data_IF_747248183604
#
_entry.id   IF_747248183604
#
_cell.length_a   1.000
_cell.length_b   1.000
_cell.length_c   1.000
_cell.angle_alpha   90.00
_cell.angle_beta   90.00
_cell.angle_gamma   90.00
#
_symmetry.space_group_name_H-M   'P 1'
#
loop_
_entity.id
_entity.type
_entity.pdbx_description
1 polymer ?
#
# COMPACT_ATOMS: atom_id res chain seq x y z
N UNK A 1 28.48 0.60 -3.22
CA UNK A 1 28.03 -0.09 -2.39
C UNK A 1 27.18 1.22 -2.06
N UNK A 2 25.71 0.68 -1.68
CA UNK A 2 24.41 1.56 -1.01
C UNK A 2 24.96 1.37 0.54
N UNK A 3 25.45 2.59 1.45
CA UNK A 3 25.95 2.51 2.56
C UNK A 3 24.41 2.83 3.80
N UNK A 4 24.46 1.70 4.36
CA UNK A 4 23.15 1.82 5.31
C UNK A 4 23.64 3.07 6.63
N UNK A 5 23.20 3.99 6.92
CA UNK A 5 23.37 4.58 7.95
C UNK A 5 22.75 4.74 9.43
N UNK A 6 23.02 3.88 10.24
CA UNK A 6 22.81 3.48 11.79
C UNK A 6 22.97 4.56 12.16
N UNK A 7 22.00 5.62 12.63
CA UNK A 7 21.69 6.38 13.87
C UNK A 7 20.73 6.84 14.84
N UNK A 8 20.82 6.63 15.99
CA UNK A 8 19.89 6.70 16.76
C UNK A 8 20.49 7.48 18.38
N UNK A 9 19.38 7.92 18.67
CA UNK A 9 19.02 8.67 20.27
C UNK A 9 18.03 8.06 20.70
N UNK A 10 18.83 8.33 22.11
CA UNK A 10 17.55 7.71 23.32
C UNK A 10 16.09 9.29 23.69
N UNK A 11 15.33 8.86 23.76
CA UNK A 11 15.05 9.99 24.96
C UNK A 11 15.57 9.93 26.13
N UNK A 12 15.51 10.95 26.88
CA UNK A 12 16.00 10.90 28.40
C UNK A 12 14.31 9.99 29.00
N UNK A 13 13.36 9.69 29.16
CA UNK A 13 13.00 9.21 29.36
C UNK A 13 11.82 8.10 28.37
N UNK A 14 11.65 7.12 28.82
CA UNK A 14 10.90 6.19 27.80
C UNK A 14 9.61 6.75 27.89
N UNK A 15 8.60 6.35 27.00
CA UNK A 15 7.12 7.06 27.24
C UNK A 15 6.20 6.37 26.39
N UNK A 16 4.69 6.50 26.67
CA UNK A 16 4.09 5.63 26.09
C UNK A 16 2.94 6.30 25.69
N UNK A 17 2.28 5.74 24.11
CA UNK A 17 1.39 6.63 23.61
C UNK A 17 -0.29 6.04 24.01
N UNK A 18 -0.90 5.04 25.38
CA UNK A 18 -1.57 4.73 25.27
C UNK A 18 -2.48 5.78 26.21
N UNK A 19 -3.93 5.75 25.64
CA UNK A 19 -4.84 7.05 25.72
C UNK A 19 -4.60 8.81 25.17
N UNK A 20 -3.39 8.73 24.56
CA UNK A 20 -2.93 9.70 23.92
C UNK A 20 -1.92 10.02 23.12
N UNK A 21 -2.44 10.94 22.40
CA UNK A 21 -2.21 11.42 20.46
C UNK A 21 -0.73 11.55 20.56
N UNK A 22 0.13 10.84 19.69
CA UNK A 22 1.35 10.29 19.22
C UNK A 22 1.39 11.38 17.71
N UNK A 23 2.82 12.25 18.15
CA UNK A 23 2.64 13.05 17.25
C UNK A 23 4.31 12.72 16.37
N UNK A 24 5.06 12.29 15.02
CA UNK A 24 5.85 11.86 14.73
C UNK A 24 6.38 13.27 13.61
N UNK A 25 7.27 14.20 14.06
CA UNK A 25 7.31 15.76 13.18
C UNK A 25 9.16 15.70 12.60
N UNK A 26 9.31 15.55 11.17
CA UNK A 26 10.94 15.55 11.52
C UNK A 26 10.67 16.67 9.64
N UNK A 27 11.93 17.28 9.36
CA UNK A 27 12.08 17.54 8.20
C UNK A 27 13.40 17.20 7.59
N UNK A 28 13.34 16.82 6.24
CA UNK A 28 14.21 16.06 5.28
C UNK A 28 14.71 16.57 3.95
N UNK A 29 15.57 16.83 3.62
CA UNK A 29 16.08 17.64 2.68
C UNK A 29 17.31 17.01 1.39
N UNK A 30 17.24 16.28 0.19
CA UNK A 30 17.62 15.47 -0.65
C UNK A 30 18.31 16.62 -1.15
N UNK A 31 19.65 17.08 -0.80
CA UNK A 31 20.28 18.11 -1.68
C UNK A 31 21.00 18.16 -2.92
N UNK A 32 21.01 16.79 -2.67
CA UNK A 32 22.07 16.43 -4.26
C UNK A 32 21.16 15.59 -5.55
N UNK A 33 19.54 15.71 -5.11
CA UNK A 33 18.24 14.94 -5.61
C UNK A 33 19.13 13.51 -5.17
N UNK A 34 17.47 12.89 -4.95
CA UNK A 34 17.82 11.08 -4.59
C UNK A 34 17.29 10.47 -5.66
N UNK A 35 17.96 9.78 -6.30
CA UNK A 35 17.45 8.29 -7.47
C UNK A 35 16.80 7.43 -6.59
N UNK A 36 17.65 6.73 -5.72
CA UNK A 36 17.21 5.52 -4.54
C UNK A 36 17.89 5.75 -3.56
N UNK A 37 16.85 5.58 -2.27
CA UNK A 37 17.23 5.69 -0.63
C UNK A 37 16.46 6.25 0.11
N UNK A 38 16.27 5.76 1.29
CA UNK A 38 15.24 5.92 2.30
C UNK A 38 15.71 7.28 3.01
N UNK A 39 14.21 8.21 3.68
CA UNK A 39 14.66 9.50 4.42
C UNK A 39 13.42 9.32 5.71
N UNK A 40 13.79 8.34 6.02
CA UNK A 40 12.67 7.44 6.52
C UNK A 40 13.16 7.53 8.26
N UNK A 41 12.37 7.73 9.27
CA UNK A 41 12.91 7.75 10.74
C UNK A 41 11.99 6.07 11.28
N UNK A 42 12.59 5.48 12.22
CA UNK A 42 12.16 4.54 12.99
C UNK A 42 12.20 4.98 14.52
N UNK A 43 11.12 4.42 15.20
CA UNK A 43 10.59 4.62 17.09
C UNK A 43 10.93 3.36 17.12
N UNK A 44 11.83 3.33 18.03
CA UNK A 44 12.48 1.76 18.78
C UNK A 44 11.83 1.49 20.02
N UNK A 45 11.81 0.23 20.60
CA UNK A 45 11.33 0.07 22.13
C UNK A 45 12.73 0.50 23.02
N UNK A 46 12.66 0.69 24.33
CA UNK A 46 13.21 1.04 24.84
C UNK A 46 14.79 -0.23 25.07
N UNK A 47 14.06 -1.36 25.00
CA UNK A 47 15.19 -2.37 24.92
C UNK A 47 15.73 -2.27 23.54
N UNK A 48 15.99 -1.74 22.74
CA UNK A 48 16.84 -1.57 21.64
C UNK A 48 18.68 -1.17 22.09
N UNK A 49 19.64 -2.29 21.06
CA UNK A 49 20.73 -2.12 21.36
C UNK A 49 21.35 -1.35 20.35
N UNK A 50 21.54 0.41 20.99
CA UNK A 50 22.35 1.19 19.99
C UNK A 50 23.32 0.80 19.34
N UNK A 51 23.96 -0.23 19.78
CA UNK A 51 25.14 0.14 19.05
C UNK A 51 25.57 -1.31 18.17
N UNK A 52 24.33 -2.37 18.24
CA UNK A 52 23.92 -3.37 17.51
C UNK A 52 23.17 -2.80 16.72
N UNK A 53 22.75 -1.55 16.23
CA UNK A 53 21.02 -1.11 15.36
C UNK A 53 21.70 -1.49 14.27
N UNK A 54 20.80 -2.42 13.57
CA UNK A 54 20.59 -2.73 12.13
C UNK A 54 19.40 -2.50 11.29
N UNK A 55 19.14 -2.77 10.15
CA UNK A 55 17.86 -2.91 9.37
C UNK A 55 16.52 -3.73 9.80
N UNK A 56 17.06 -4.83 10.38
CA UNK A 56 15.94 -5.98 11.34
C UNK A 56 15.85 -5.81 12.26
N UNK A 57 16.25 -4.56 13.13
CA UNK A 57 15.97 -4.53 14.74
C UNK A 57 14.75 -4.30 14.92
N UNK A 58 13.89 -4.32 15.82
CA UNK A 58 12.71 -4.42 15.82
C UNK A 58 12.43 -3.36 15.97
N UNK A 59 11.14 -2.42 15.40
CA UNK A 59 11.09 -1.05 15.64
C UNK A 59 9.30 -0.80 16.07
N UNK A 60 8.73 -0.15 16.62
CA UNK A 60 7.05 0.08 16.55
C UNK A 60 6.67 0.67 15.67
N UNK A 61 7.33 1.68 14.81
CA UNK A 61 7.01 2.49 13.56
C UNK A 61 8.03 2.86 12.95
N UNK A 62 7.63 2.71 11.52
CA UNK A 62 9.02 3.69 10.51
C UNK A 62 7.90 4.16 9.63
N UNK A 63 8.37 5.43 9.78
CA UNK A 63 8.01 6.61 9.28
C UNK A 63 8.22 7.40 8.46
N UNK A 64 8.11 8.17 7.07
CA UNK A 64 8.67 9.05 5.66
C UNK A 64 9.30 8.67 4.57
N UNK A 65 9.41 9.51 4.10
CA UNK A 65 10.04 9.17 2.22
C UNK A 65 10.64 8.26 2.55
N UNK A 66 10.39 6.97 1.47
CA UNK A 66 10.84 6.23 0.78
C UNK A 66 11.38 6.30 -0.52
N UNK A 67 12.56 6.63 -1.07
CA UNK A 67 12.18 7.35 -3.02
C UNK A 67 13.22 6.47 -3.78
N UNK A 68 12.73 5.25 -4.84
CA UNK A 68 13.48 4.60 -5.18
C UNK A 68 13.35 4.24 -6.71
N UNK A 69 13.76 5.43 -7.67
CA UNK A 69 13.50 5.35 -9.37
C UNK A 69 12.10 5.69 -9.21
N UNK A 70 11.82 5.36 -10.94
CA UNK A 70 10.11 5.85 -11.47
C UNK A 70 9.38 4.97 -10.99
N UNK A 71 8.92 4.72 -9.99
CA UNK A 71 7.51 3.81 -9.52
C UNK A 71 7.78 3.62 -7.96
N UNK A 72 8.67 3.54 -7.35
CA UNK A 72 8.32 3.03 -5.92
C UNK A 72 8.62 4.25 -4.81
N UNK A 73 7.98 5.17 -5.16
CA UNK A 73 8.50 6.19 -4.47
C UNK A 73 6.95 6.65 -3.62
N UNK A 74 6.82 6.24 -2.22
CA UNK A 74 6.26 5.91 -1.29
C UNK A 74 6.67 7.47 -0.06
N UNK A 75 5.89 7.73 0.98
CA UNK A 75 5.53 7.72 2.01
C UNK A 75 5.47 6.62 2.94
N UNK A 76 6.14 6.05 3.35
CA UNK A 76 5.86 5.02 4.69
C UNK A 76 5.60 4.84 5.91
N UNK A 77 4.27 4.23 6.09
CA UNK A 77 4.23 4.26 7.43
C UNK A 77 3.95 2.56 7.57
N UNK A 78 4.35 2.37 8.62
CA UNK A 78 4.90 0.95 8.80
C UNK A 78 4.57 1.04 10.34
N UNK A 79 3.53 0.61 10.85
CA UNK A 79 3.35 -0.25 12.17
C UNK A 79 3.69 -1.26 12.95
N UNK A 80 4.11 -1.63 13.53
CA UNK A 80 4.61 -3.66 14.24
C UNK A 80 3.12 -3.19 15.03
N UNK A 81 2.52 -4.37 14.88
CA UNK A 81 0.98 -4.76 15.54
C UNK A 81 1.14 -6.60 15.43
N UNK A 82 0.55 -7.19 16.66
CA UNK A 82 0.91 -8.74 16.85
C UNK A 82 2.40 -9.52 16.08
N UNK A 83 3.69 -8.81 16.05
CA UNK A 83 4.64 -9.89 15.50
C UNK A 83 4.72 -9.40 14.21
N UNK A 84 4.04 -8.69 13.40
CA UNK A 84 4.33 -8.35 11.69
C UNK A 84 4.33 -6.72 11.38
N UNK A 85 4.94 -6.42 10.59
CA UNK A 85 4.84 -4.93 9.86
C UNK A 85 3.72 -4.83 8.89
N UNK A 86 3.18 -3.90 9.48
CA UNK A 86 2.04 -3.70 8.22
C UNK A 86 1.97 -2.76 7.68
N UNK A 87 2.24 -2.32 6.03
CA UNK A 87 2.57 -1.52 5.37
C UNK A 87 0.80 -1.04 5.02
N UNK A 88 0.98 0.19 4.55
CA UNK A 88 -0.54 1.29 4.55
C UNK A 88 -0.80 1.06 2.58
N UNK A 89 -2.19 0.84 3.04
CA UNK A 89 -2.56 0.13 1.80
C UNK A 89 -3.08 1.68 1.01
N UNK A 90 -2.80 2.98 1.46
CA UNK A 90 -2.99 3.64 0.88
C UNK A 90 -1.15 3.91 0.10
N UNK A 91 -1.49 4.59 -1.05
CA UNK A 91 -0.20 4.93 -1.50
C UNK A 91 0.09 6.60 -1.48
N UNK A 92 0.91 7.08 -0.33
CA UNK A 92 1.10 8.26 0.04
C UNK A 92 2.10 8.93 -0.74
N UNK A 93 2.26 10.29 -1.71
CA UNK A 93 3.47 10.51 -3.04
C UNK A 93 3.93 11.50 -1.95
N UNK A 94 5.85 10.92 -1.67
CA UNK A 94 7.10 11.83 -1.19
C UNK A 94 7.03 12.95 -2.26
N UNK A 95 7.96 14.11 -1.59
CA UNK A 95 8.07 15.33 -2.39
C UNK A 95 9.63 14.85 -2.68
N UNK A 96 9.84 15.11 -4.05
CA UNK A 96 10.93 14.52 -4.61
C UNK A 96 11.65 15.65 -5.52
N UNK A 97 11.68 17.16 -4.76
CA UNK A 97 12.20 17.94 -5.21
C UNK A 97 13.60 18.24 -4.16
N UNK A 98 14.53 18.99 -4.41
CA UNK A 98 15.65 19.47 -3.63
C UNK A 98 15.43 20.33 -2.62
N UNK A 99 14.05 20.89 -2.21
CA UNK A 99 13.85 21.73 -1.26
C UNK A 99 13.63 21.22 -0.03
N UNK A 100 13.28 21.64 1.29
CA UNK A 100 13.17 20.54 2.41
C UNK A 100 11.89 20.70 2.63
N UNK A 101 11.39 19.64 3.49
CA UNK A 101 10.36 19.13 3.28
C UNK A 101 9.67 18.60 4.77
N UNK A 102 8.90 18.93 5.27
CA UNK A 102 8.00 18.65 6.49
C UNK A 102 7.19 17.77 6.67
N UNK A 103 7.59 16.85 7.27
CA UNK A 103 6.90 15.30 7.73
C UNK A 103 6.25 14.84 8.57
N UNK A 104 5.27 15.24 9.23
CA UNK A 104 4.49 14.69 10.02
C UNK A 104 3.12 13.57 10.04
N UNK A 105 3.39 12.69 11.25
CA UNK A 105 2.47 11.53 11.50
C UNK A 105 1.90 11.90 12.58
N UNK A 106 0.27 12.18 12.78
CA UNK A 106 -0.46 11.73 13.83
C UNK A 106 -0.89 10.56 13.99
N UNK A 107 -0.83 9.72 15.19
CA UNK A 107 -2.31 8.87 15.65
C UNK A 107 -2.34 8.70 16.73
N UNK A 108 -3.93 8.90 16.97
CA UNK A 108 -4.78 9.47 18.04
C UNK A 108 -5.13 8.02 18.77
N UNK A 109 -5.57 8.24 20.04
CA UNK A 109 -6.19 7.06 20.93
C UNK A 109 -7.16 6.27 20.23
N UNK A 110 -8.43 7.30 19.36
CA UNK A 110 -9.43 7.08 18.75
C UNK A 110 -9.26 6.37 17.46
N UNK A 111 -7.94 5.20 17.38
CA UNK A 111 -7.43 4.44 16.11
C UNK A 111 -8.09 5.46 14.81
N UNK A 112 -7.72 6.33 15.02
CA UNK A 112 -7.72 7.22 13.72
C UNK A 112 -6.12 7.85 13.39
N UNK A 113 -5.63 8.14 12.38
CA UNK A 113 -4.43 8.51 11.88
C UNK A 113 -4.08 10.13 10.69
N UNK A 114 -3.51 10.71 10.92
CA UNK A 114 -3.20 11.69 9.65
C UNK A 114 -1.46 11.48 9.35
N UNK A 115 -1.26 11.74 8.17
CA UNK A 115 -0.09 12.30 7.50
C UNK A 115 -0.45 13.73 6.96
N UNK A 116 0.55 14.47 7.08
CA UNK A 116 0.87 16.08 6.80
C UNK A 116 2.27 16.19 6.02
N UNK A 117 1.92 16.86 5.06
CA UNK A 117 3.38 17.07 4.22
C UNK A 117 3.43 18.92 4.26
N UNK A 118 4.65 19.53 4.50
CA UNK A 118 4.35 20.85 4.57
C UNK A 118 3.05 21.60 5.26
N UNK A 119 3.07 20.59 6.63
CA UNK A 119 1.73 21.72 7.34
C UNK A 119 0.53 21.21 6.42
N UNK A 120 0.66 20.52 5.26
CA UNK A 120 -0.62 20.15 4.56
C UNK A 120 -1.16 18.57 4.45
N UNK A 121 -2.78 18.58 5.13
CA UNK A 121 -3.19 17.32 5.29
C UNK A 121 -3.03 16.81 4.06
N UNK A 122 -2.17 15.12 3.71
CA UNK A 122 -2.32 14.60 2.54
C UNK A 122 -2.85 12.88 2.86
N UNK A 123 -2.93 12.63 3.73
CA UNK A 123 -3.83 11.28 4.37
C UNK A 123 -4.52 11.44 5.34
N UNK A 124 -5.85 11.16 5.41
CA UNK A 124 -6.00 10.73 6.73
C UNK A 124 -7.07 9.50 6.91
N UNK A 125 -7.74 8.95 7.68
CA UNK A 125 -8.46 7.46 7.72
C UNK A 125 -7.91 6.87 9.19
N UNK A 126 -8.77 6.07 9.14
CA UNK A 126 -8.98 4.79 10.26
C UNK A 126 -8.12 3.67 10.21
N UNK A 127 -7.58 3.14 11.20
CA UNK A 127 -6.30 2.41 11.19
C UNK A 127 -6.11 1.31 10.93
N UNK A 128 -7.85 0.83 11.54
CA UNK A 128 -8.25 -0.67 10.56
C UNK A 128 -8.66 -0.86 9.45
N UNK A 129 -9.12 0.62 8.81
CA UNK A 129 -9.32 0.56 6.81
C UNK A 129 -8.20 0.94 6.23
N UNK A 130 -7.11 1.37 7.18
CA UNK A 130 -5.54 1.63 6.20
C UNK A 130 -4.77 1.06 6.00
N UNK A 131 -4.82 -0.30 7.04
CA UNK A 131 -4.00 -1.56 7.09
C UNK A 131 -5.12 -2.92 7.64
N UNK A 132 -3.72 -4.22 7.02
CA UNK A 132 -4.69 -5.50 7.11
C UNK A 132 -4.13 -5.59 8.94
N UNK A 133 -4.52 -4.97 9.94
CA UNK A 133 -4.48 -5.38 11.02
C UNK A 133 -5.42 -6.70 11.96
N UNK A 134 -6.20 -6.59 11.10
CA UNK A 134 -7.64 -7.77 11.45
C UNK A 134 -7.76 -8.43 10.50
N UNK A 135 -8.36 -9.48 10.30
CA UNK A 135 -8.97 -10.63 9.43
C UNK A 135 -9.95 -9.60 8.78
N UNK A 136 -10.69 -10.14 7.88
CA UNK A 136 -11.62 -9.34 6.87
C UNK A 136 -13.03 -9.84 7.78
N UNK A 137 -13.11 -8.62 7.80
CA UNK A 137 -14.98 -8.58 8.15
C UNK A 137 -15.67 -9.12 8.11
N UNK A 138 -15.40 -9.16 6.57
CA UNK A 138 -16.60 -10.36 5.38
C UNK A 138 -15.29 -11.37 4.94
N UNK A 139 -15.77 -12.80 4.99
CA UNK A 139 -15.51 -14.01 4.91
C UNK A 139 -16.59 -14.56 3.81
N UNK A 140 -16.29 -15.21 2.48
CA UNK A 140 -16.81 -15.87 1.19
C UNK A 140 -17.48 -16.83 2.18
N UNK A 141 -18.73 -17.55 2.11
CA UNK A 141 -18.54 -18.95 2.68
C UNK A 141 -17.92 -19.80 2.15
N UNK A 142 -17.06 -20.68 2.93
CA UNK A 142 -16.19 -21.63 2.00
C UNK A 142 -17.38 -22.77 1.50
N UNK A 143 -18.24 -22.86 1.36
CA UNK A 143 -18.77 -24.06 0.85
C UNK A 143 -19.97 -23.28 -0.27
N UNK A 144 -20.07 -22.11 -0.31
CA UNK A 144 -21.09 -22.18 -1.59
C UNK A 144 -20.45 -22.39 -2.88
N UNK A 145 -20.83 -23.42 -3.37
CA UNK A 145 -21.03 -23.54 -4.73
C UNK A 145 -21.66 -22.76 -5.87
N UNK A 146 -21.82 -22.53 -6.88
CA UNK A 146 -22.68 -21.92 -7.77
C UNK A 146 -23.61 -23.00 -8.03
N UNK A 147 -24.91 -22.52 -8.27
CA UNK A 147 -26.10 -24.06 -8.38
C UNK A 147 -25.84 -23.77 -9.54
N UNK A 148 -25.60 -25.56 -10.16
CA UNK A 148 -25.71 -26.10 -10.98
C UNK A 148 -26.77 -25.59 -12.56
N UNK A 149 -27.38 -24.94 -12.43
CA UNK A 149 -28.27 -23.74 -13.69
C UNK A 149 -27.89 -22.65 -13.44
N UNK A 150 -26.87 -22.10 -12.96
CA UNK A 150 -26.11 -20.82 -12.90
C UNK A 150 -25.57 -20.50 -14.21
N UNK A 151 -26.15 -19.75 -14.73
CA UNK A 151 -26.28 -19.24 -16.17
C UNK A 151 -25.30 -17.74 -16.39
N UNK A 152 -23.91 -18.09 -16.98
CA UNK A 152 -23.15 -16.58 -17.29
C UNK A 152 -23.02 -16.32 -18.73
N UNK A 153 -23.66 -16.73 -19.37
CA UNK A 153 -23.68 -16.34 -20.60
C UNK A 153 -24.28 -14.52 -20.78
N UNK A 154 -23.51 -13.84 -20.99
CA UNK A 154 -23.95 -12.61 -21.52
C UNK A 154 -24.67 -12.45 -22.78
N UNK A 155 -24.27 -13.20 -23.47
CA UNK A 155 -25.34 -13.67 -25.07
C UNK A 155 -25.71 -15.15 -25.20
N UNK A 156 -27.29 -15.59 -25.05
CA UNK A 156 -27.79 -16.18 -25.54
C UNK A 156 -28.18 -16.69 -26.75
N UNK A 157 -27.99 -17.57 -27.40
CA UNK A 157 -29.15 -17.75 -29.01
C UNK A 157 -30.58 -17.39 -28.79
N UNK A 158 -31.41 -16.74 -29.32
CA UNK A 158 -32.31 -16.62 -29.66
C UNK A 158 -33.12 -17.97 -30.30
N UNK A 159 -33.73 -18.20 -29.14
CA UNK A 159 -35.04 -19.43 -29.66
C UNK A 159 -35.75 -19.46 -30.18
N UNK A 160 -36.60 -18.32 -30.83
CA UNK A 160 -37.37 -18.30 -31.76
C UNK A 160 -36.78 -18.12 -33.33
N UNK A 161 -35.18 -17.57 -32.92
CA UNK A 161 -34.39 -17.78 -34.49
C UNK A 161 -34.36 -18.97 -35.21
N UNK A 162 -34.42 -19.14 -36.44
CA UNK A 162 -34.52 -20.10 -37.25
C UNK A 162 -33.21 -20.18 -38.01
N UNK A 163 -32.33 -21.35 -38.57
CA UNK A 163 -31.67 -20.91 -39.49
C UNK A 163 -32.94 -20.78 -40.94
N UNK A 164 -32.24 -19.83 -41.70
CA UNK A 164 -33.14 -19.55 -42.80
C UNK A 164 -32.62 -20.39 -43.88
N UNK A 165 -33.70 -20.68 -44.65
CA UNK A 165 -33.90 -21.59 -45.86
C UNK A 165 -32.80 -21.36 -46.79
N UNK A 166 -32.23 -20.23 -47.26
CA UNK A 166 -31.37 -19.81 -47.94
C UNK A 166 -29.88 -20.23 -47.18
N UNK A 167 -29.75 -20.48 -46.01
CA UNK A 167 -28.21 -20.27 -45.52
C UNK A 167 -27.59 -21.26 -45.75
N UNK A 168 -26.41 -21.23 -46.86
CA UNK A 168 -25.48 -21.93 -46.93
C UNK A 168 -24.55 -22.34 -46.40
N UNK A 169 -24.07 -23.59 -46.15
CA UNK A 169 -23.05 -23.85 -45.01
C UNK A 169 -21.66 -24.36 -45.96
N UNK A 170 -21.66 -24.04 -47.68
CA UNK A 170 -20.64 -24.21 -47.76
C UNK A 170 -19.36 -23.49 -48.22
N UNK A 171 -18.05 -23.73 -47.60
CA UNK A 171 -17.02 -22.78 -47.91
C UNK A 171 -16.19 -22.42 -49.11
N UNK A 172 -16.70 -23.26 -50.09
CA UNK A 172 -16.06 -23.10 -51.75
C UNK A 172 -16.97 -22.77 -52.50
N UNK A 173 -17.47 -22.41 -53.38
CA UNK A 173 -18.30 -21.46 -54.07
C UNK A 173 -17.76 -22.30 -55.62
N UNK A 174 -18.27 -23.03 -56.22
CA UNK A 174 -17.54 -23.38 -57.48
C UNK A 174 -18.19 -22.83 -58.70
N UNK A 175 -16.81 -22.24 -59.19
CA UNK A 175 -16.17 -21.36 -60.26
C UNK A 175 -17.47 -21.61 -61.34
N UNK A 176 -18.31 -20.59 -61.68
CA UNK A 176 -19.55 -21.64 -62.96
C UNK A 176 -18.61 -21.65 -64.78
N UNK A 177 -17.05 -20.70 -64.47
CA UNK A 177 -16.85 -20.78 -66.11
C UNK A 177 -15.85 -21.82 -65.74
N UNK A 178 -15.11 -22.43 -64.93
CA UNK A 178 -14.11 -23.41 -64.81
C UNK A 178 -14.45 -24.39 -65.63
N UNK A 179 -13.93 -25.05 -66.73
CA UNK A 179 -13.85 -26.42 -68.12
C UNK A 179 -12.57 -26.82 -67.48
#
# INVERSE_FOLDING_TARGET
>A
MPSFMPLSTRYKKPFSNENETLVVQFSVKHKQGIHCGGGFVKLFPDTLNQEDMHSESEYYIMFGPDICGFGNNKVQVIPHYQGRYHENNKTIKPRINKDTHLYTLIIRPDATYEVKIDNQQVAAGDLEDDWDFLPPRKIKAPYTRKPRKWDERLQTEDPEDKKPEDWEDFEYIPDPEAR
#
